data_IF_610015233354
#
_entry.id   IF_610015233354
#
_cell.length_a   1.000
_cell.length_b   1.000
_cell.length_c   1.000
_cell.angle_alpha   90.00
_cell.angle_beta   90.00
_cell.angle_gamma   90.00
#
_symmetry.space_group_name_H-M   'P 1'
#
loop_
_entity.id
_entity.type
_entity.pdbx_description
1 polymer ?
#
# COMPACT_ATOMS: atom_id res chain seq x y z
N UNK A 1 9.53 1.53 -18.19
CA UNK A 1 9.70 0.86 -16.81
C UNK A 1 8.96 0.17 -16.65
N UNK A 2 8.92 -1.16 -15.85
CA UNK A 2 8.23 -1.44 -14.93
C UNK A 2 7.52 -0.82 -13.65
N UNK A 3 6.27 -0.98 -13.32
CA UNK A 3 5.42 -0.47 -12.36
C UNK A 3 5.20 -1.15 -11.34
N UNK A 4 5.65 -1.18 -10.24
CA UNK A 4 5.48 -1.85 -9.29
C UNK A 4 4.26 -1.74 -8.29
N UNK A 5 3.01 -2.19 -8.06
CA UNK A 5 1.92 -2.40 -7.76
C UNK A 5 2.24 -2.46 -6.22
N UNK A 6 2.06 -1.78 -5.01
CA UNK A 6 1.77 -1.17 -3.56
C UNK A 6 0.64 -1.18 -2.77
N UNK A 7 0.83 -1.76 -1.36
CA UNK A 7 0.24 -1.78 -0.67
C UNK A 7 0.06 -0.90 0.44
N UNK A 8 -0.51 -0.27 1.42
CA UNK A 8 -0.44 0.48 2.84
C UNK A 8 -0.94 -0.27 3.50
N UNK A 9 -0.22 -0.67 5.05
CA UNK A 9 -1.10 -1.21 6.31
C UNK A 9 -0.55 -1.08 6.91
N UNK A 10 -1.77 0.41 7.68
CA UNK A 10 -0.76 1.12 8.97
C UNK A 10 -1.99 1.33 9.91
N UNK A 11 -1.91 1.45 11.12
CA UNK A 11 -2.80 1.42 12.50
C UNK A 11 -2.79 3.16 12.28
N UNK A 12 -1.83 3.96 11.85
CA UNK A 12 -1.69 5.17 12.61
C UNK A 12 -2.41 6.06 11.15
N UNK A 13 -3.72 6.30 10.76
CA UNK A 13 -4.08 7.26 9.75
C UNK A 13 -2.80 8.47 9.67
N UNK A 14 -1.97 9.35 9.72
CA UNK A 14 -1.28 9.81 9.48
C UNK A 14 -0.19 9.00 9.07
N UNK A 15 0.48 7.82 9.40
CA UNK A 15 1.62 7.29 8.87
C UNK A 15 1.08 6.73 6.99
N UNK A 16 -0.02 6.52 7.25
CA UNK A 16 -1.03 5.83 5.66
C UNK A 16 -0.97 7.24 4.97
N UNK A 17 -1.33 8.24 5.67
CA UNK A 17 -0.85 9.37 4.34
C UNK A 17 0.23 9.76 3.93
N UNK A 18 1.11 9.86 4.71
CA UNK A 18 2.27 9.92 4.51
C UNK A 18 3.22 9.24 3.31
N UNK A 19 2.72 7.27 3.34
CA UNK A 19 3.46 6.69 2.72
C UNK A 19 2.48 6.85 1.31
N UNK A 20 0.65 6.81 1.47
CA UNK A 20 0.27 7.00 0.18
C UNK A 20 1.09 8.35 -0.47
N UNK A 21 1.24 9.59 0.06
CA UNK A 21 2.19 10.14 -0.72
C UNK A 21 3.11 10.10 -1.26
N UNK A 22 4.06 9.74 -0.48
CA UNK A 22 5.23 8.79 -0.95
C UNK A 22 5.29 8.08 -2.30
N UNK A 23 4.60 7.45 -2.68
CA UNK A 23 4.07 6.50 -3.84
C UNK A 23 3.26 7.30 -4.42
N UNK A 24 2.80 8.38 -4.25
CA UNK A 24 2.22 9.46 -5.44
C UNK A 24 3.12 9.88 -6.18
N UNK A 25 4.08 10.16 -5.50
CA UNK A 25 5.45 10.98 -5.98
C UNK A 25 6.70 9.49 -6.88
N UNK A 26 6.56 8.69 -6.55
CA UNK A 26 7.18 8.06 -6.89
C UNK A 26 6.49 7.29 -8.17
N UNK A 27 7.29 7.83 -9.54
CA UNK A 27 6.49 7.27 -10.91
C UNK A 27 6.61 5.56 -11.22
N UNK A 28 7.48 4.89 -10.24
CA UNK A 28 7.21 2.91 -10.53
C UNK A 28 6.43 2.51 -9.79
N UNK A 29 5.84 3.05 -8.50
CA UNK A 29 5.15 2.98 -7.61
C UNK A 29 3.73 3.39 -7.85
N UNK A 30 2.72 2.55 -8.05
CA UNK A 30 1.06 2.48 -7.92
C UNK A 30 0.27 1.71 -6.74
N UNK A 31 -0.44 2.57 -6.05
CA UNK A 31 -1.11 2.38 -4.79
C UNK A 31 -2.13 1.20 -5.21
N UNK A 32 -2.06 0.23 -5.06
CA UNK A 32 -3.97 -0.86 -5.43
C UNK A 32 -4.73 -0.66 -4.16
N UNK A 33 -4.38 -0.60 -2.80
CA UNK A 33 -4.44 -0.12 -1.66
C UNK A 33 -4.59 0.29 -0.38
N UNK A 34 -4.51 0.76 0.70
CA UNK A 34 -4.05 1.22 2.06
C UNK A 34 -5.08 0.72 3.11
N UNK A 35 -4.98 0.30 3.79
CA UNK A 35 -5.69 -0.20 5.04
C UNK A 35 -4.93 0.43 6.52
N UNK A 36 -5.79 0.65 7.38
CA UNK A 36 -5.47 1.09 8.90
C UNK A 36 -5.59 -0.03 9.70
N UNK A 37 -6.29 -1.31 8.97
CA UNK A 37 -6.67 -2.78 9.56
C UNK A 37 -5.81 -3.62 9.18
N UNK A 38 -5.03 -4.53 9.50
CA UNK A 38 -4.17 -5.86 8.79
C UNK A 38 -5.07 -7.03 8.52
N UNK A 39 -6.64 -7.00 9.69
CA UNK A 39 -7.26 -8.07 9.10
C UNK A 39 -8.16 -7.58 7.86
N UNK A 40 -8.45 -6.44 7.33
CA UNK A 40 -9.07 -6.00 6.07
C UNK A 40 -7.95 -5.85 5.31
N UNK A 41 -6.84 -6.17 5.50
CA UNK A 41 -5.88 -5.91 4.20
C UNK A 41 -5.81 -7.97 3.77
N UNK A 42 -5.70 -8.74 4.66
CA UNK A 42 -5.60 -10.15 3.95
C UNK A 42 -6.39 -10.42 2.70
N UNK A 43 -7.74 -10.19 2.90
CA UNK A 43 -8.56 -10.40 1.37
C UNK A 43 -8.35 -9.86 0.27
N UNK A 44 -7.35 -8.61 0.52
CA UNK A 44 -7.10 -8.02 -0.62
C UNK A 44 -5.73 -8.89 -1.04
N UNK A 45 -4.62 -9.28 0.08
CA UNK A 45 -3.55 -9.45 -0.08
C UNK A 45 -3.71 -10.77 -1.20
N UNK A 46 -4.69 -11.75 -0.98
CA UNK A 46 -5.30 -13.14 -1.54
C UNK A 46 -5.77 -12.76 -2.76
N UNK A 47 -6.54 -11.83 -3.07
CA UNK A 47 -7.06 -11.23 -4.34
C UNK A 47 -6.10 -10.82 -5.50
N UNK A 48 -5.22 -10.24 -4.59
CA UNK A 48 -4.52 -9.35 -5.50
C UNK A 48 -2.80 -9.42 -5.73
N UNK A 49 -1.98 -9.29 -6.62
CA UNK A 49 -0.73 -9.32 -6.79
C UNK A 49 -0.25 -7.75 -6.19
N UNK A 50 0.52 -8.12 -5.48
CA UNK A 50 1.29 -7.30 -4.82
C UNK A 50 2.47 -7.58 -4.61
N UNK A 51 3.37 -6.21 -4.88
CA UNK A 51 5.08 -6.37 -5.47
C UNK A 51 5.68 -5.81 -4.18
N UNK A 52 5.30 -4.57 -3.78
CA UNK A 52 5.82 -4.06 -2.25
C UNK A 52 4.45 -3.93 -1.23
N UNK A 53 4.81 -4.30 -0.06
CA UNK A 53 4.13 -4.40 1.02
C UNK A 53 5.17 -3.44 2.28
N UNK A 54 3.90 -2.26 2.40
CA UNK A 54 4.47 -1.54 3.45
C UNK A 54 4.08 -1.76 4.89
N UNK A 55 4.22 -2.09 5.52
CA UNK A 55 3.83 -2.40 6.75
C UNK A 55 4.59 -1.88 8.26
N UNK A 56 3.78 -1.49 9.10
CA UNK A 56 4.18 -1.39 10.25
C UNK A 56 3.49 -1.81 11.92
#
# INVERSE_FOLDING_TARGET
>A
MKTLTCMIVDDEPLAVKMLEDFVSRTPYLRLAASFNDPVLALSTLRESSVDVLFLD
#
